data_IF_938178733090
#
_entry.id   IF_938178733090
#
_cell.length_a   1.000
_cell.length_b   1.000
_cell.length_c   1.000
_cell.angle_alpha   90.00
_cell.angle_beta   90.00
_cell.angle_gamma   90.00
#
_symmetry.space_group_name_H-M   'P 1'
#
loop_
_entity.id
_entity.type
_entity.pdbx_description
1 polymer ?
#
# COMPACT_ATOMS: atom_id res chain seq x y z
N UNK A 1 3.85 -16.82 -18.95
CA UNK A 1 4.09 -15.10 -19.25
C UNK A 1 4.83 -14.92 -18.06
N UNK A 2 6.32 -14.14 -18.49
CA UNK A 2 6.86 -13.79 -17.23
C UNK A 2 6.24 -12.59 -16.23
N UNK A 3 5.93 -13.09 -15.18
CA UNK A 3 5.49 -11.80 -14.09
C UNK A 3 6.32 -10.87 -14.24
N UNK A 4 6.23 -10.06 -14.93
CA UNK A 4 6.98 -8.68 -14.23
C UNK A 4 6.94 -8.49 -13.16
N UNK A 5 7.84 -7.96 -12.48
CA UNK A 5 8.34 -7.92 -10.80
C UNK A 5 7.31 -6.18 -10.81
N UNK A 6 7.62 -5.32 -12.06
CA UNK A 6 6.70 -4.50 -11.82
C UNK A 6 5.25 -4.32 -11.85
N UNK A 7 4.99 -5.39 -12.21
CA UNK A 7 3.06 -5.31 -12.74
C UNK A 7 2.60 -6.29 -11.16
N UNK A 8 3.46 -7.43 -10.62
CA UNK A 8 3.03 -7.92 -9.17
C UNK A 8 3.33 -6.86 -7.73
N UNK A 9 4.09 -5.91 -8.46
CA UNK A 9 4.52 -5.19 -7.21
C UNK A 9 3.38 -4.01 -7.60
N UNK A 10 2.63 -3.70 -8.84
CA UNK A 10 1.20 -2.93 -8.83
C UNK A 10 0.37 -3.41 -8.12
N UNK A 11 -0.48 -4.81 -8.97
CA UNK A 11 -1.03 -5.36 -8.12
C UNK A 11 -1.39 -5.39 -6.74
N UNK A 12 0.11 -5.54 -6.02
CA UNK A 12 0.03 -5.57 -4.65
C UNK A 12 0.14 -4.08 -4.19
N UNK A 13 0.03 -3.22 -4.92
CA UNK A 13 0.12 -1.78 -4.08
C UNK A 13 -1.66 -1.27 -4.25
N UNK A 14 -2.00 -2.01 -4.97
CA UNK A 14 -3.69 -1.24 -5.54
C UNK A 14 -4.54 -2.60 -4.04
N UNK A 15 -4.00 -3.50 -4.41
CA UNK A 15 -4.64 -4.39 -2.91
C UNK A 15 -4.33 -3.87 -1.94
N UNK A 16 -3.45 -3.51 -1.30
CA UNK A 16 -2.80 -2.34 0.07
C UNK A 16 -3.71 -1.17 -0.18
N UNK A 17 -3.64 -0.48 -0.90
CA UNK A 17 -4.75 0.62 -1.06
C UNK A 17 -6.02 0.04 -0.63
N UNK A 18 -6.34 -0.73 -1.30
CA UNK A 18 -8.18 -0.98 -1.22
C UNK A 18 -8.12 -1.41 0.21
N UNK A 19 -7.25 -2.51 0.82
CA UNK A 19 -7.27 -2.69 2.22
C UNK A 19 -7.65 -1.29 3.42
N UNK A 20 -6.54 -0.45 2.61
CA UNK A 20 -6.44 0.44 3.75
C UNK A 20 -7.95 1.96 3.27
N UNK A 21 -8.67 1.64 1.86
CA UNK A 21 -9.41 2.61 2.28
C UNK A 21 -10.76 2.32 2.84
N UNK A 22 -10.52 0.33 2.93
CA UNK A 22 -11.73 -0.24 3.62
C UNK A 22 -11.68 0.31 5.04
N UNK A 23 -10.38 -0.30 5.90
CA UNK A 23 -10.08 0.01 7.09
C UNK A 23 -10.34 1.59 7.57
N UNK A 24 -9.67 2.42 6.84
CA UNK A 24 -10.11 4.11 6.64
C UNK A 24 -11.68 4.42 6.62
N UNK A 25 -12.53 3.42 6.52
CA UNK A 25 -14.07 3.51 5.85
C UNK A 25 -13.96 4.93 4.91
N UNK A 26 -12.85 5.57 4.52
CA UNK A 26 -12.58 6.18 3.36
C UNK A 26 -14.16 6.24 1.93
N UNK A 27 -14.48 7.88 2.35
CA UNK A 27 -16.06 7.67 1.43
C UNK A 27 -15.45 7.48 -0.20
N UNK A 28 -16.27 6.75 -0.80
CA UNK A 28 -15.57 6.85 -2.23
C UNK A 28 -15.87 7.38 -3.22
N UNK A 29 -17.20 8.52 -2.62
CA UNK A 29 -17.54 9.83 -3.67
C UNK A 29 -16.35 10.79 -3.52
N UNK A 30 -15.41 10.39 -2.65
CA UNK A 30 -14.41 11.75 -2.16
C UNK A 30 -13.10 11.22 -2.78
N UNK A 31 -13.20 10.32 -2.96
CA UNK A 31 -12.04 8.95 -3.72
C UNK A 31 -12.63 9.80 -5.51
N UNK A 32 -13.92 10.07 -6.14
CA UNK A 32 -13.60 9.97 -7.30
C UNK A 32 -14.06 11.57 -7.49
N UNK A 33 -14.55 12.41 -6.60
CA UNK A 33 -14.26 14.11 -6.85
C UNK A 33 -12.94 14.21 -6.74
N UNK A 34 -12.20 13.43 -6.69
CA UNK A 34 -10.92 14.12 -6.36
C UNK A 34 -9.81 13.35 -7.50
N UNK A 35 -10.05 12.16 -7.86
CA UNK A 35 -9.42 11.43 -9.26
C UNK A 35 -10.19 12.54 -10.66
N UNK A 36 -11.39 12.75 -10.50
CA UNK A 36 -12.39 13.26 -11.61
C UNK A 36 -12.99 12.12 -12.26
N UNK A 37 -13.19 10.97 -11.55
CA UNK A 37 -14.17 9.90 -12.31
C UNK A 37 -15.22 9.77 -11.98
N UNK A 38 -16.06 9.38 -12.34
CA UNK A 38 -17.34 8.57 -11.62
C UNK A 38 -17.52 7.28 -10.67
N UNK A 39 -18.03 7.56 -9.26
CA UNK A 39 -17.75 6.66 -8.18
C UNK A 39 -18.19 5.43 -8.95
N UNK A 40 -18.50 4.46 -9.49
CA UNK A 40 -18.80 3.70 -9.81
C UNK A 40 -17.47 2.99 -10.68
N UNK A 41 -16.90 3.65 -11.25
CA UNK A 41 -15.52 3.36 -12.35
C UNK A 41 -14.58 3.35 -10.88
N UNK A 42 -14.48 4.36 -9.77
CA UNK A 42 -13.52 4.17 -8.63
C UNK A 42 -14.25 2.81 -8.03
N UNK A 43 -15.70 2.25 -7.94
CA UNK A 43 -15.40 1.12 -7.24
C UNK A 43 -15.33 0.01 -7.95
N UNK A 44 -15.29 -0.39 -9.56
CA UNK A 44 -14.71 -1.12 -10.11
C UNK A 44 -13.33 -1.21 -9.86
N UNK A 45 -12.58 -0.42 -9.72
CA UNK A 45 -10.95 0.00 -9.60
C UNK A 45 -10.88 -1.14 -8.54
N UNK A 46 -11.20 -0.19 -7.25
CA UNK A 46 -10.57 -0.73 -6.08
C UNK A 46 -11.19 -2.48 -5.74
N UNK A 47 -11.68 -2.61 -6.24
CA UNK A 47 -12.50 -4.06 -6.20
C UNK A 47 -11.48 -4.88 -7.05
N UNK A 48 -10.53 -4.71 -8.31
CA UNK A 48 -9.70 -4.96 -9.39
C UNK A 48 -8.27 -5.00 -8.77
N UNK A 49 -7.45 -5.31 -9.32
CA UNK A 49 -6.17 -5.66 -9.70
C UNK A 49 -5.47 -4.01 -9.70
N UNK A 50 -6.33 -3.58 -10.58
CA UNK A 50 -5.64 -2.59 -11.79
C UNK A 50 -6.65 -1.29 -11.33
N UNK A 51 -6.07 -0.06 -11.45
CA UNK A 51 -6.51 0.93 -10.89
C UNK A 51 -5.89 2.60 -11.79
N UNK A 52 -6.75 3.35 -12.31
CA UNK A 52 -5.77 4.80 -12.53
C UNK A 52 -4.49 5.16 -11.54
N UNK A 53 -3.37 5.86 -12.04
CA UNK A 53 -2.39 6.26 -11.73
C UNK A 53 -3.25 7.86 -10.43
N UNK A 54 -4.31 8.20 -10.46
CA UNK A 54 -4.76 9.30 -10.40
C UNK A 54 -5.83 8.79 -9.02
N UNK A 55 -6.39 7.67 -9.39
CA UNK A 55 -7.18 7.35 -8.62
C UNK A 55 -6.99 6.49 -7.73
N UNK A 56 -5.31 6.10 -7.75
CA UNK A 56 -4.49 5.45 -6.69
C UNK A 56 -3.96 6.78 -5.86
N UNK A 57 -3.54 7.73 -6.03
CA UNK A 57 -3.08 8.79 -5.46
C UNK A 57 -3.55 8.98 -4.29
N UNK A 58 -4.96 9.83 -5.33
CA UNK A 58 -6.10 10.10 -4.58
C UNK A 58 -6.83 8.94 -3.41
N UNK A 59 -6.76 7.58 -3.31
CA UNK A 59 -6.89 6.97 -2.37
C UNK A 59 -6.52 6.62 -1.15
N UNK A 60 -5.22 6.54 -1.52
CA UNK A 60 -4.19 6.55 -0.71
C UNK A 60 -4.20 8.02 0.13
N UNK A 61 -3.98 9.20 -0.47
CA UNK A 61 -3.87 10.41 0.47
C UNK A 61 -5.27 10.43 1.16
N UNK A 62 -6.33 10.13 0.99
CA UNK A 62 -7.67 10.21 1.43
C UNK A 62 -7.74 8.77 2.09
N UNK A 63 -6.92 8.38 2.40
CA UNK A 63 -7.15 6.93 3.47
C UNK A 63 -5.81 7.20 4.13
N UNK A 64 -5.20 8.22 4.22
CA UNK A 64 -4.16 8.68 5.34
C UNK A 64 -2.59 7.60 5.15
N UNK A 65 -2.86 7.25 3.59
CA UNK A 65 -1.57 6.40 3.41
C UNK A 65 -0.51 7.35 2.42
N UNK A 66 0.61 7.04 2.22
CA UNK A 66 1.12 7.55 1.84
C UNK A 66 1.65 6.47 0.14
N UNK A 67 1.39 7.23 -0.87
CA UNK A 67 1.49 6.28 -2.43
C UNK A 67 2.70 5.81 -3.05
N UNK A 68 4.43 6.55 -2.14
CA UNK A 68 5.60 6.38 -2.87
C UNK A 68 5.93 5.50 -1.46
N UNK A 69 5.40 5.30 -0.38
CA UNK A 69 6.28 4.31 0.17
C UNK A 69 5.28 3.13 0.08
N UNK A 70 3.90 3.40 -0.10
CA UNK A 70 3.21 1.86 -0.68
C UNK A 70 3.34 1.26 -1.80
N UNK A 71 4.12 2.02 -3.02
CA UNK A 71 5.13 1.54 -4.20
C UNK A 71 6.37 1.04 -3.85
N UNK A 72 6.97 1.74 -2.68
CA UNK A 72 8.34 1.24 -2.38
C UNK A 72 8.17 0.05 -1.59
N UNK A 73 7.48 -0.52 -1.23
CA UNK A 73 6.92 -1.82 -0.11
C UNK A 73 6.60 -3.01 -0.81
N UNK A 74 5.62 -2.48 -1.71
CA UNK A 74 5.33 -3.52 -2.95
C UNK A 74 6.11 -4.24 -3.63
N UNK A 75 7.07 -3.19 -3.94
CA UNK A 75 8.53 -3.41 -5.16
C UNK A 75 9.21 -4.31 -4.24
N UNK A 76 9.83 -3.62 -2.50
CA UNK A 76 10.64 -4.48 -1.86
C UNK A 76 10.21 -6.30 -1.29
N UNK A 77 8.50 -6.27 -1.74
CA UNK A 77 7.90 -7.91 -0.87
C UNK A 77 8.06 -8.39 -1.58
N UNK A 78 8.85 -8.31 -2.90
CA UNK A 78 9.99 -9.60 -3.59
C UNK A 78 11.42 -9.82 -3.02
N UNK A 79 11.76 -8.70 -2.49
CA UNK A 79 13.47 -8.75 -2.00
C UNK A 79 13.43 -8.81 -0.06
N UNK A 80 12.24 -9.44 0.14
CA UNK A 80 11.91 -9.73 1.82
C UNK A 80 12.38 -11.19 1.86
N UNK A 81 13.55 -12.03 2.04
CA UNK A 81 13.90 -12.43 2.83
C UNK A 81 13.94 -12.21 4.00
N UNK A 82 12.52 -13.64 4.95
CA UNK A 82 12.28 -13.33 6.21
C UNK A 82 13.47 -13.19 7.21
N UNK A 83 14.95 -13.36 7.18
CA UNK A 83 15.74 -12.78 7.58
C UNK A 83 16.09 -11.52 7.67
N UNK A 84 15.92 -10.80 6.57
CA UNK A 84 15.68 -9.04 7.01
C UNK A 84 14.89 -8.24 7.64
N UNK A 85 13.84 -9.25 8.30
CA UNK A 85 12.53 -8.99 9.14
C UNK A 85 13.11 -9.12 10.63
N UNK A 86 14.25 -10.44 11.07
CA UNK A 86 14.82 -10.16 12.09
C UNK A 86 16.04 -9.72 12.63
N UNK A 87 16.74 -8.74 11.83
CA UNK A 87 17.39 -7.83 12.24
C UNK A 87 17.39 -6.37 13.00
N UNK A 88 15.87 -6.07 12.39
CA UNK A 88 15.89 -4.65 12.73
C UNK A 88 15.31 -4.80 14.66
N UNK A 89 15.21 -5.99 15.05
CA UNK A 89 14.66 -5.67 16.50
C UNK A 89 16.34 -6.12 17.28
N UNK A 90 16.70 -4.48 17.51
CA UNK A 90 17.35 -4.10 18.87
C UNK A 90 16.81 -4.73 19.95
N UNK A 91 16.76 -5.38 21.15
CA UNK A 91 16.38 -5.18 21.92
C UNK A 91 17.64 -4.17 23.05
N UNK A 92 16.79 -2.66 22.83
CA UNK A 92 17.26 -2.06 23.77
C UNK A 92 16.93 -2.34 25.51
N UNK A 93 17.57 -2.94 25.97
CA UNK A 93 18.00 -3.67 27.40
C UNK A 93 18.54 -4.30 28.16
N UNK A 94 19.86 -3.69 27.99
CA UNK A 94 21.17 -4.67 28.66
C UNK A 94 22.21 -3.66 28.92
N UNK A 95 21.96 -2.42 29.41
CA UNK A 95 22.62 -1.36 30.45
C UNK A 95 22.22 -1.35 31.72
N UNK A 96 21.76 -1.69 32.69
CA UNK A 96 21.73 -2.02 34.50
C UNK A 96 21.93 -3.17 35.25
N UNK A 97 22.94 -3.41 35.24
CA UNK A 97 23.04 -4.39 36.64
C UNK A 97 24.22 -5.20 36.47
N UNK A 98 25.32 -4.75 37.93
CA UNK A 98 26.11 -5.80 38.65
C UNK A 98 27.20 -6.56 38.07
N UNK A 99 28.67 -4.94 38.66
CA UNK A 99 29.36 -5.63 39.31
C UNK A 99 30.35 -4.53 39.50
#
# INVERSE_FOLDING_TARGET
MSNLPAVEATKRAVHDTRTRVLLSKTKMTSIAEACGRNRMTVAKWLDGDDISLAAYIAAQQLSGGDPIETLANALNADNTDPALAAENIIPALAEGGAK
#
